data_IF_125652451729
#
_entry.id   IF_125652451729
#
_cell.length_a   1.000
_cell.length_b   1.000
_cell.length_c   1.000
_cell.angle_alpha   90.00
_cell.angle_beta   90.00
_cell.angle_gamma   90.00
#
_symmetry.space_group_name_H-M   'P 1'
#
loop_
_entity.id
_entity.type
_entity.pdbx_description
1 polymer ?
#
# COMPACT_ATOMS: atom_id res chain seq x y z
N UNK A 1 7.22 54.88 3.25
CA UNK A 1 6.62 54.54 1.83
C UNK A 1 7.28 53.47 0.98
N UNK A 2 6.52 51.80 1.10
CA UNK A 2 6.77 50.63 0.08
C UNK A 2 6.44 49.51 0.68
N UNK A 3 5.14 49.62 -0.08
CA UNK A 3 3.87 48.46 -0.61
C UNK A 3 4.46 47.39 0.22
N UNK A 4 3.93 46.86 1.50
CA UNK A 4 3.18 45.78 1.65
C UNK A 4 2.36 45.05 0.44
N UNK A 5 2.84 43.92 -0.43
CA UNK A 5 1.91 43.14 -0.67
C UNK A 5 1.58 41.86 -0.45
N UNK A 6 0.44 41.33 -0.66
CA UNK A 6 -0.69 39.76 -0.08
C UNK A 6 0.49 38.84 -0.51
N UNK A 7 0.52 37.82 0.31
CA UNK A 7 -0.13 36.00 0.34
C UNK A 7 0.48 35.19 -0.60
N UNK A 8 0.42 34.11 -0.10
CA UNK A 8 1.13 33.17 0.23
C UNK A 8 1.51 31.33 0.02
N UNK A 9 2.82 30.85 0.69
CA UNK A 9 2.51 29.49 -0.15
C UNK A 9 3.31 28.80 1.65
N UNK A 10 2.06 27.93 2.11
CA UNK A 10 2.82 27.01 2.93
C UNK A 10 1.54 25.36 2.40
N UNK A 11 2.30 24.76 2.80
CA UNK A 11 1.22 23.29 2.07
C UNK A 11 2.18 21.55 2.26
N UNK A 12 1.59 21.03 3.41
CA UNK A 12 2.17 19.67 3.50
C UNK A 12 1.39 18.66 3.31
N UNK A 13 0.57 18.71 3.56
CA UNK A 13 -0.99 17.61 3.51
C UNK A 13 -2.17 18.25 3.36
N UNK A 14 -2.52 19.34 3.20
CA UNK A 14 -3.53 19.60 2.24
C UNK A 14 -3.01 19.21 0.95
N UNK A 15 -1.92 18.73 0.22
CA UNK A 15 -1.44 18.77 -0.66
C UNK A 15 -1.76 17.60 -2.00
N UNK A 16 -2.07 16.91 -1.41
CA UNK A 16 -2.70 15.42 -2.59
C UNK A 16 -3.85 15.60 -3.07
N UNK A 17 -4.90 16.62 -1.79
CA UNK A 17 -6.68 17.09 -2.66
C UNK A 17 -6.38 18.55 -3.10
N UNK A 18 -6.19 19.47 -1.77
CA UNK A 18 -6.24 20.68 -1.92
C UNK A 18 -5.31 21.57 -2.78
N UNK A 19 -4.87 20.61 -3.17
CA UNK A 19 -3.63 21.18 -4.39
C UNK A 19 -4.12 20.60 -5.90
N UNK A 20 -4.98 19.62 -5.59
CA UNK A 20 -5.42 19.29 -6.83
C UNK A 20 -6.72 20.16 -7.18
N UNK A 21 -7.33 20.59 -6.39
CA UNK A 21 -8.47 21.42 -6.34
C UNK A 21 -7.60 23.43 -6.70
N UNK A 22 -7.00 23.80 -6.07
CA UNK A 22 -6.40 25.05 -6.70
C UNK A 22 -5.70 24.21 -7.94
N UNK A 23 -4.80 23.35 -8.25
CA UNK A 23 -4.08 23.60 -9.37
C UNK A 23 -4.87 22.78 -10.36
N UNK A 24 -6.28 23.10 -10.33
CA UNK A 24 -6.67 22.24 -11.38
C UNK A 24 -7.33 23.57 -12.56
N UNK A 25 -6.75 24.79 -12.14
CA UNK A 25 -5.71 25.50 -13.46
C UNK A 25 -4.96 25.06 -13.55
N UNK A 26 -4.53 23.83 -14.30
CA UNK A 26 -3.18 23.37 -14.33
C UNK A 26 -2.85 22.33 -15.37
N UNK A 27 -3.49 22.36 -16.46
CA UNK A 27 -3.34 21.23 -17.60
C UNK A 27 -1.95 20.55 -17.43
N UNK A 28 -0.92 21.38 -17.11
CA UNK A 28 0.76 20.64 -16.73
C UNK A 28 0.63 19.43 -16.15
N UNK A 29 -0.04 18.85 -15.03
CA UNK A 29 0.24 18.48 -14.02
C UNK A 29 -0.58 16.76 -13.62
N UNK A 30 -1.89 17.28 -14.51
CA UNK A 30 -2.89 15.79 -14.66
C UNK A 30 -2.11 14.86 -15.61
N UNK A 31 -1.71 15.37 -16.60
CA UNK A 31 -0.79 14.27 -17.50
C UNK A 31 0.01 13.68 -16.93
N UNK A 32 1.11 14.59 -15.88
CA UNK A 32 2.56 13.90 -15.49
C UNK A 32 1.65 12.80 -14.10
N UNK A 33 0.53 13.09 -13.60
CA UNK A 33 -0.04 12.35 -12.87
C UNK A 33 -0.51 10.95 -13.42
N UNK A 34 -1.15 11.46 -14.60
CA UNK A 34 -1.84 9.94 -15.49
C UNK A 34 -0.41 9.39 -15.89
N UNK A 35 0.69 9.85 -16.48
CA UNK A 35 1.90 9.14 -17.28
C UNK A 35 2.73 8.30 -16.20
N UNK A 36 3.22 9.11 -14.73
CA UNK A 36 3.64 8.36 -13.75
C UNK A 36 2.57 7.11 -13.25
N UNK A 37 1.41 7.76 -13.25
CA UNK A 37 0.46 6.53 -12.55
C UNK A 37 0.55 5.44 -13.60
N UNK A 38 0.32 5.63 -15.12
CA UNK A 38 0.22 4.28 -15.88
C UNK A 38 1.68 3.69 -16.02
N UNK A 39 2.80 4.36 -15.62
CA UNK A 39 4.15 3.26 -15.65
C UNK A 39 4.24 3.03 -14.52
N UNK A 40 4.09 3.27 -12.82
CA UNK A 40 4.14 2.53 -11.68
C UNK A 40 2.89 1.25 -11.91
N UNK A 41 1.68 1.50 -12.36
CA UNK A 41 0.99 0.73 -12.61
C UNK A 41 1.72 -0.62 -13.75
N UNK A 42 2.27 -0.36 -14.67
CA UNK A 42 2.78 -1.31 -15.37
C UNK A 42 3.91 -2.30 -14.19
N UNK A 43 4.81 -1.40 -13.81
CA UNK A 43 5.94 -1.94 -12.72
C UNK A 43 5.06 -2.85 -12.09
N UNK A 44 3.61 -2.56 -11.43
CA UNK A 44 3.08 -3.04 -10.69
C UNK A 44 1.79 -4.37 -11.15
N UNK A 45 1.70 -4.44 -12.45
CA UNK A 45 1.29 -5.63 -13.42
C UNK A 45 2.64 -6.58 -13.45
N UNK A 46 3.29 -6.36 -13.79
CA UNK A 46 4.68 -6.93 -13.59
C UNK A 46 5.09 -7.51 -12.26
N UNK A 47 4.86 -6.71 -11.20
CA UNK A 47 5.01 -7.36 -9.79
C UNK A 47 3.71 -7.71 -9.82
N UNK A 48 2.53 -8.38 -10.49
CA UNK A 48 1.66 -9.38 -10.41
C UNK A 48 1.41 -10.76 -11.09
N UNK A 49 2.52 -10.14 -11.74
CA UNK A 49 2.95 -11.65 -12.88
C UNK A 49 4.17 -12.27 -12.34
N UNK A 50 4.78 -11.52 -11.57
CA UNK A 50 6.51 -11.72 -10.47
C UNK A 50 5.32 -12.68 -9.30
N UNK A 51 4.36 -12.39 -8.63
CA UNK A 51 3.79 -13.16 -7.55
C UNK A 51 3.27 -14.28 -8.33
N UNK A 52 2.28 -14.38 -9.62
CA UNK A 52 1.62 -15.58 -10.04
C UNK A 52 3.27 -16.38 -10.09
N UNK A 53 3.91 -16.52 -11.06
CA UNK A 53 5.59 -16.93 -11.19
C UNK A 53 6.12 -17.35 -10.11
N UNK A 54 6.16 -16.23 -9.17
CA UNK A 54 6.49 -17.18 -7.26
C UNK A 54 5.80 -17.66 -6.49
N UNK A 55 4.33 -17.82 -6.59
CA UNK A 55 3.20 -18.78 -5.84
C UNK A 55 3.45 -20.08 -7.15
N UNK A 56 3.29 -20.61 -8.34
CA UNK A 56 3.48 -21.72 -8.70
C UNK A 56 5.11 -22.35 -8.49
N UNK A 57 6.48 -21.64 -8.48
CA UNK A 57 7.86 -22.07 -8.12
C UNK A 57 7.86 -22.60 -6.63
N UNK A 58 7.06 -21.40 -5.87
CA UNK A 58 6.82 -21.76 -4.41
C UNK A 58 6.36 -23.24 -4.53
N UNK A 59 5.16 -23.51 -5.08
CA UNK A 59 4.69 -24.69 -4.57
C UNK A 59 5.24 -25.47 -5.64
N UNK A 60 6.33 -25.63 -6.37
CA UNK A 60 6.90 -26.90 -7.04
C UNK A 60 7.81 -27.13 -5.74
N UNK A 61 8.32 -26.29 -5.22
CA UNK A 61 9.31 -25.94 -4.47
C UNK A 61 9.25 -26.83 -2.84
N UNK A 62 8.19 -26.31 -2.38
CA UNK A 62 7.78 -26.10 -1.19
C UNK A 62 6.17 -26.82 -1.45
N UNK A 63 5.96 -28.23 -1.99
CA UNK A 63 4.41 -28.65 -2.35
C UNK A 63 4.20 -28.69 -0.40
N UNK A 64 2.91 -28.08 -0.26
CA UNK A 64 2.29 -28.03 0.79
C UNK A 64 1.53 -29.65 1.27
N UNK A 65 1.71 -30.48 0.91
CA UNK A 65 0.88 -32.04 0.99
C UNK A 65 0.72 -32.32 2.14
N UNK A 66 1.05 -31.97 3.41
CA UNK A 66 0.46 -32.10 5.03
C UNK A 66 -0.45 -31.21 4.99
N UNK A 67 -1.17 -30.05 3.94
CA UNK A 67 -2.30 -29.55 4.48
C UNK A 67 -3.72 -30.26 3.48
N UNK A 68 -3.47 -31.47 3.15
CA UNK A 68 -4.55 -31.78 2.13
C UNK A 68 -4.94 -31.02 1.03
N UNK A 69 -6.21 -30.52 0.92
CA UNK A 69 -6.73 -29.80 -0.03
C UNK A 69 -6.45 -28.52 0.70
N UNK A 70 -6.46 -28.23 1.80
CA UNK A 70 -5.78 -27.01 1.67
C UNK A 70 -4.51 -25.84 1.72
N UNK A 71 -3.85 -26.96 0.86
CA UNK A 71 -2.27 -26.24 0.24
C UNK A 71 -2.21 -25.54 -0.57
N UNK A 72 -3.18 -25.91 -1.84
CA UNK A 72 -3.40 -25.54 -3.25
C UNK A 72 -4.37 -23.85 -2.52
N UNK A 73 -5.02 -24.32 -2.14
CA UNK A 73 -5.94 -22.96 -1.23
C UNK A 73 -5.47 -22.22 -0.69
N UNK A 74 -4.48 -22.17 0.64
CA UNK A 74 -3.82 -21.31 1.03
C UNK A 74 -2.53 -20.77 0.13
N UNK A 75 -1.99 -21.20 -1.00
CA UNK A 75 -0.88 -20.61 -1.93
C UNK A 75 -2.05 -19.72 -2.77
N UNK A 76 -3.36 -19.65 -3.15
CA UNK A 76 -3.72 -19.03 -3.74
C UNK A 76 -4.18 -17.60 -3.16
N UNK A 77 -4.74 -18.26 -1.82
CA UNK A 77 -4.84 -16.89 -0.91
C UNK A 77 -3.81 -16.38 -0.95
N UNK A 78 -2.74 -16.45 -0.48
CA UNK A 78 -1.15 -15.80 -0.38
C UNK A 78 -0.61 -15.40 -1.73
N UNK A 79 -0.95 -15.50 -3.01
CA UNK A 79 -1.06 -15.09 -4.11
C UNK A 79 -1.80 -13.76 -4.57
N UNK A 80 -3.29 -14.11 -3.78
CA UNK A 80 -3.78 -13.04 -3.73
C UNK A 80 -3.20 -11.89 -2.75
N UNK A 81 -2.88 -12.27 -1.36
CA UNK A 81 -2.23 -11.59 -0.18
C UNK A 81 -1.25 -10.54 -0.76
N UNK A 82 -0.41 -11.16 -1.83
CA UNK A 82 0.84 -10.20 -2.37
C UNK A 82 1.22 -9.62 -3.70
N UNK A 83 -0.68 -9.60 -4.33
CA UNK A 83 -0.98 -9.22 -5.34
C UNK A 83 -1.39 -7.80 -5.00
N UNK A 84 -2.29 -8.02 -4.03
CA UNK A 84 -3.55 -7.16 -3.45
C UNK A 84 -3.67 -6.73 -1.64
N UNK A 85 -2.76 -7.39 -0.99
CA UNK A 85 -2.92 -7.02 0.38
C UNK A 85 -3.59 -7.75 1.44
N UNK A 86 -3.92 -7.72 2.21
CA UNK A 86 -4.12 -8.41 3.45
C UNK A 86 -5.20 -9.06 3.42
N UNK A 87 -6.67 -7.65 2.98
CA UNK A 87 -7.76 -8.21 2.65
C UNK A 87 -8.18 -9.12 1.71
N UNK A 88 -7.27 -9.08 0.61
CA UNK A 88 -7.69 -10.40 -0.34
C UNK A 88 -7.58 -11.61 -0.02
N UNK A 89 -5.94 -12.01 0.80
CA UNK A 89 -6.01 -13.33 1.69
C UNK A 89 -7.23 -13.71 2.08
N UNK A 90 -8.09 -13.16 2.80
CA UNK A 90 -9.00 -13.45 3.86
C UNK A 90 -10.08 -13.87 2.84
N UNK A 91 -10.34 -12.86 1.57
CA UNK A 91 -11.63 -13.37 0.68
C UNK A 91 -11.64 -14.63 0.16
N UNK A 92 -10.35 -14.83 -0.44
CA UNK A 92 -9.92 -16.15 -1.06
C UNK A 92 -9.96 -16.85 -0.26
N UNK A 93 -9.28 -17.50 0.74
CA UNK A 93 -9.68 -18.52 1.59
C UNK A 93 -10.91 -18.29 2.60
N UNK A 94 -12.04 -17.38 2.07
CA UNK A 94 -13.48 -17.45 2.74
C UNK A 94 -14.06 -18.59 1.11
N UNK A 95 -13.84 -17.51 0.34
CA UNK A 95 -14.38 -18.31 -1.27
C UNK A 95 -13.76 -19.61 -1.54
N UNK A 96 -12.62 -20.36 -1.02
CA UNK A 96 -12.20 -21.31 -1.49
C UNK A 96 -12.53 -22.23 -0.38
N UNK A 97 -13.12 -21.93 0.80
CA UNK A 97 -13.52 -22.71 2.28
C UNK A 97 -11.90 -23.52 2.51
N UNK A 98 -11.20 -22.39 2.60
CA UNK A 98 -9.60 -22.89 4.05
C UNK A 98 -10.47 -23.05 5.34
N UNK A 99 -9.66 -24.10 6.28
CA UNK A 99 -9.92 -24.46 6.79
C UNK A 99 -9.27 -22.84 8.40
N UNK A 100 -10.27 -22.67 9.43
CA UNK A 100 -9.46 -21.25 10.05
C UNK A 100 -8.14 -21.75 11.18
N UNK A 101 -7.67 -22.85 10.91
CA UNK A 101 -6.31 -23.12 11.52
C UNK A 101 -5.40 -23.16 10.58
N UNK A 102 -5.96 -23.49 9.41
CA UNK A 102 -4.99 -22.96 7.81
C UNK A 102 -4.67 -21.52 7.48
N UNK A 103 -5.94 -20.93 7.89
CA UNK A 103 -6.32 -19.13 7.27
C UNK A 103 -5.04 -18.69 8.18
N UNK A 104 -5.56 -18.80 9.75
CA UNK A 104 -4.67 -18.26 10.76
C UNK A 104 -2.88 -18.56 10.85
N UNK A 105 -2.72 -19.58 10.48
CA UNK A 105 -1.50 -19.76 10.36
C UNK A 105 -0.76 -19.24 9.25
N UNK A 106 -1.49 -19.16 8.00
CA UNK A 106 -0.69 -18.21 6.82
C UNK A 106 -0.76 -16.99 7.09
N UNK A 107 -1.74 -16.04 7.89
CA UNK A 107 -1.53 -15.21 8.24
C UNK A 107 -0.12 -14.72 9.31
N UNK A 108 -0.12 -15.66 10.25
CA UNK A 108 0.81 -15.04 11.16
C UNK A 108 1.79 -15.55 10.80
N UNK A 109 2.61 -16.14 9.19
CA UNK A 109 3.34 -16.28 8.92
C UNK A 109 3.88 -15.49 7.43
N UNK A 110 2.60 -15.18 6.87
CA UNK A 110 3.13 -13.64 6.14
C UNK A 110 3.07 -12.37 6.81
N UNK A 111 2.60 -12.38 8.05
CA UNK A 111 3.30 -11.34 8.93
C UNK A 111 4.52 -11.20 9.05
N UNK A 112 5.07 -12.13 9.40
CA UNK A 112 6.81 -12.31 9.55
C UNK A 112 7.34 -12.06 7.96
N UNK A 113 6.81 -12.39 7.38
CA UNK A 113 7.37 -12.24 6.14
C UNK A 113 7.28 -11.04 5.20
N UNK A 114 6.09 -10.41 5.28
CA UNK A 114 6.06 -9.13 5.23
C UNK A 114 7.10 -8.05 6.47
N UNK A 115 7.24 -8.13 7.25
CA UNK A 115 7.83 -7.81 8.10
C UNK A 115 9.85 -7.61 7.65
N UNK A 116 10.09 -9.08 7.19
CA UNK A 116 11.52 -9.17 6.80
C UNK A 116 11.60 -8.22 4.79
N UNK A 117 10.46 -8.55 4.24
CA UNK A 117 10.02 -8.10 3.00
C UNK A 117 10.37 -6.59 2.88
N UNK A 118 9.68 -6.29 4.10
CA UNK A 118 9.79 -4.66 3.51
C UNK A 118 10.92 -3.97 4.44
N UNK A 119 11.41 -4.71 5.42
CA UNK A 119 12.80 -4.47 5.54
C UNK A 119 14.04 -4.60 4.60
N UNK A 120 13.70 -5.12 3.72
CA UNK A 120 14.70 -5.44 2.41
C UNK A 120 14.06 -4.81 1.15
N UNK A 121 13.48 -4.35 1.22
CA UNK A 121 12.45 -3.05 0.55
C UNK A 121 13.34 -1.83 0.53
N UNK A 122 12.83 -1.45 1.78
CA UNK A 122 14.06 -0.57 2.41
C UNK A 122 15.44 -0.40 2.61
N UNK A 123 16.12 -1.23 2.91
CA UNK A 123 16.92 -1.48 2.71
C UNK A 123 18.14 -1.55 1.20
N UNK A 124 16.96 -2.34 0.31
CA UNK A 124 17.38 -2.01 -1.46
C UNK A 124 17.23 -0.48 -1.44
N UNK A 125 16.26 0.11 -1.44
CA UNK A 125 15.88 1.64 -1.71
C UNK A 125 16.87 2.76 -0.65
N UNK A 126 17.68 2.07 0.38
CA UNK A 126 18.46 3.27 0.96
C UNK A 126 19.25 4.02 0.58
N UNK A 127 20.04 3.52 -0.78
CA UNK A 127 20.91 4.51 -1.75
C UNK A 127 20.31 5.12 -2.72
N UNK A 128 18.73 5.10 -2.97
CA UNK A 128 18.21 5.69 -3.94
C UNK A 128 18.07 6.90 -3.30
N UNK A 129 18.20 8.28 -3.83
CA UNK A 129 18.08 9.46 -3.39
C UNK A 129 16.56 10.21 -3.23
N UNK A 130 16.35 10.79 -2.32
CA UNK A 130 15.24 11.96 -2.18
C UNK A 130 15.06 12.78 -3.66
N UNK A 131 13.96 12.99 -4.24
CA UNK A 131 13.72 13.67 -5.20
C UNK A 131 14.63 14.94 -5.44
N UNK A 132 15.58 15.36 -6.09
CA UNK A 132 15.79 16.66 -6.24
C UNK A 132 14.82 17.82 -6.28
N UNK A 133 14.77 18.90 -5.36
CA UNK A 133 14.16 20.22 -5.56
C UNK A 133 14.15 20.87 -6.40
N UNK A 134 15.07 20.18 -7.70
CA UNK A 134 14.95 21.45 -8.63
C UNK A 134 14.16 21.17 -9.49
N UNK A 135 12.69 20.89 -9.38
CA UNK A 135 11.49 21.46 -9.99
C UNK A 135 10.43 21.58 -8.76
N UNK A 136 11.18 21.76 -7.48
CA UNK A 136 10.58 22.38 -6.73
C UNK A 136 11.39 24.06 -6.16
N UNK A 137 10.92 24.50 -6.42
CA UNK A 137 10.71 26.25 -5.89
C UNK A 137 10.63 26.49 -4.85
N UNK A 138 11.56 26.78 -3.82
CA UNK A 138 11.36 27.53 -2.61
C UNK A 138 11.58 26.18 -1.62
N UNK A 139 12.14 26.26 -0.31
CA UNK A 139 11.88 25.75 1.01
C UNK A 139 13.15 24.36 1.30
N UNK A 140 14.58 24.87 1.35
CA UNK A 140 15.46 23.54 2.39
C UNK A 140 14.72 23.58 3.82
N UNK A 141 15.17 22.49 3.50
CA UNK A 141 14.71 21.90 5.33
C UNK A 141 15.73 22.25 6.13
N UNK A 142 15.60 23.23 6.70
CA UNK A 142 16.61 23.68 8.05
C UNK A 142 16.04 22.34 8.92
N UNK A 143 17.03 22.07 9.41
CA UNK A 143 16.88 21.54 11.13
C UNK A 143 16.36 22.51 12.10
N UNK A 144 15.40 23.26 12.35
CA UNK A 144 14.98 23.68 13.36
C UNK A 144 13.66 22.99 13.46
N UNK A 145 13.68 21.78 14.65
CA UNK A 145 13.00 21.81 16.17
C UNK A 145 12.42 23.15 16.12
N UNK A 146 11.12 23.89 15.38
CA UNK A 146 10.80 24.65 16.24
C UNK A 146 9.86 23.99 17.51
N UNK A 147 10.20 23.97 18.50
CA UNK A 147 9.83 23.74 19.97
C UNK A 147 8.80 25.07 19.53
N UNK A 148 7.26 24.82 19.13
CA UNK A 148 6.24 25.20 19.81
C UNK A 148 5.22 25.01 19.37
N UNK A 149 4.62 24.16 18.35
CA UNK A 149 3.44 23.81 17.85
C UNK A 149 2.55 22.54 18.32
N UNK A 150 2.67 22.62 19.97
CA UNK A 150 1.57 21.36 20.85
C UNK A 150 0.58 21.23 19.66
N UNK A 151 0.68 19.55 19.78
CA UNK A 151 0.01 19.13 18.20
C UNK A 151 -1.71 19.71 19.49
N UNK A 152 -2.13 20.15 19.08
CA UNK A 152 -3.45 20.88 19.97
C UNK A 152 -4.42 19.64 19.73
N UNK A 153 -4.68 18.94 20.67
CA UNK A 153 -5.79 18.33 20.98
C UNK A 153 -7.01 17.85 19.96
N UNK A 154 -8.00 18.93 19.79
CA UNK A 154 -8.41 19.33 19.72
C UNK A 154 -8.40 19.80 17.86
N UNK A 155 -7.75 19.85 17.08
CA UNK A 155 -7.86 19.33 15.55
C UNK A 155 -6.87 17.92 15.24
N UNK A 156 -6.41 17.43 16.34
CA UNK A 156 -6.26 15.87 16.48
C UNK A 156 -7.32 15.02 16.68
N UNK A 157 -8.16 15.34 17.33
CA UNK A 157 -9.03 14.89 18.05
C UNK A 157 -10.43 14.72 16.77
N UNK A 158 -10.80 16.39 16.21
CA UNK A 158 -11.49 16.60 15.05
C UNK A 158 -11.01 15.66 13.46
N UNK A 159 -9.89 15.74 13.53
CA UNK A 159 -9.51 14.97 12.35
C UNK A 159 -9.56 13.45 12.47
N UNK A 160 -9.46 12.85 13.66
CA UNK A 160 -9.41 11.30 14.20
C UNK A 160 -11.10 11.38 13.59
N UNK A 161 -11.73 11.80 14.57
CA UNK A 161 -13.54 11.99 14.04
C UNK A 161 -14.18 12.05 13.08
N UNK A 162 -13.66 12.92 12.28
CA UNK A 162 -14.04 13.16 10.35
C UNK A 162 -13.69 12.16 10.04
N UNK A 163 -12.25 11.61 9.95
CA UNK A 163 -11.62 9.87 9.48
C UNK A 163 -12.60 9.30 10.12
N UNK A 164 -13.11 8.92 10.87
CA UNK A 164 -13.72 7.62 11.45
C UNK A 164 -15.22 7.72 10.52
N UNK A 165 -15.65 9.29 10.96
CA UNK A 165 -17.16 9.39 10.24
C UNK A 165 -17.22 9.10 8.55
N UNK A 166 -16.04 9.49 7.78
CA UNK A 166 -15.80 9.03 6.71
C UNK A 166 -15.67 7.76 6.26
N UNK A 167 -15.11 6.93 6.93
CA UNK A 167 -14.45 5.45 6.87
C UNK A 167 -15.74 4.67 7.25
N UNK A 168 -16.76 5.16 8.19
CA UNK A 168 -17.96 4.40 8.46
C UNK A 168 -19.61 4.69 7.43
N UNK A 169 -19.57 6.34 7.01
CA UNK A 169 -20.02 6.52 5.88
C UNK A 169 -20.10 5.60 4.73
N UNK A 170 -18.71 5.41 3.89
CA UNK A 170 -17.88 4.69 3.09
C UNK A 170 -18.21 3.23 3.02
N UNK A 171 -18.18 2.43 4.32
CA UNK A 171 -18.41 0.90 4.33
C UNK A 171 -20.26 1.12 4.55
N UNK A 172 -21.06 1.70 4.83
CA UNK A 172 -22.16 1.81 5.06
C UNK A 172 -22.52 1.77 3.60
N UNK A 173 -21.90 2.91 2.73
CA UNK A 173 -23.02 3.08 1.32
C UNK A 173 -22.42 2.12 0.43
N UNK A 174 -21.39 1.41 0.51
CA UNK A 174 -20.41 0.21 -0.36
C UNK A 174 -21.16 -0.92 0.63
N UNK A 175 -21.59 -1.10 1.54
CA UNK A 175 -22.47 -2.63 1.66
C UNK A 175 -24.08 -2.03 1.45
N UNK A 176 -24.51 -0.86 1.33
CA UNK A 176 -26.12 -0.50 1.11
C UNK A 176 -26.08 -0.80 -0.54
N UNK A 177 -25.17 -0.87 -1.57
CA UNK A 177 -24.89 -0.88 -2.66
C UNK A 177 -24.47 -2.33 -3.00
N UNK A 178 -23.79 -3.05 -2.33
CA UNK A 178 -23.44 -4.78 -2.10
C UNK A 178 -22.19 -4.56 -3.02
N UNK A 179 -21.33 -3.29 -3.23
CA UNK A 179 -20.34 -3.41 -3.64
C UNK A 179 -18.94 -4.14 -2.77
N UNK A 180 -18.75 -5.62 -2.83
CA UNK A 180 -17.56 -5.90 -2.32
C UNK A 180 -16.61 -5.76 -3.08
N UNK A 181 -15.68 -5.13 -1.94
CA UNK A 181 -14.14 -4.43 -2.18
C UNK A 181 -13.74 -3.72 -2.12
N UNK A 182 -15.38 -2.31 -2.47
CA UNK A 182 -15.67 -1.29 -3.09
C UNK A 182 -15.54 0.08 -1.63
N UNK A 183 -14.81 -0.05 -0.35
CA UNK A 183 -15.21 0.45 0.92
C UNK A 183 -14.07 1.35 0.66
N UNK A 184 -12.79 1.14 0.15
CA UNK A 184 -11.50 2.01 0.04
C UNK A 184 -11.78 2.63 -0.96
N UNK A 185 -12.02 2.97 -2.41
CA UNK A 185 -12.22 3.72 -3.32
C UNK A 185 -13.41 4.71 -3.00
N UNK A 186 -14.10 3.62 -1.93
CA UNK A 186 -15.37 4.87 -2.05
C UNK A 186 -14.79 5.44 -0.71
N UNK A 187 -13.94 5.16 0.49
CA UNK A 187 -13.48 6.43 1.26
C UNK A 187 -12.62 7.19 0.09
N UNK A 188 -11.28 6.79 -0.22
CA UNK A 188 -11.13 7.82 -1.28
C UNK A 188 -12.13 8.94 -1.69
N UNK A 189 -12.94 8.38 -2.50
CA UNK A 189 -14.28 9.37 -3.31
C UNK A 189 -15.01 10.30 -2.43
N UNK A 190 -15.23 9.88 -1.02
CA UNK A 190 -15.82 10.76 -0.62
C UNK A 190 -14.59 11.59 0.03
N UNK A 191 -13.64 11.33 0.44
CA UNK A 191 -12.04 12.31 1.03
C UNK A 191 -12.43 13.15 0.24
N UNK A 192 -12.39 12.64 -1.09
CA UNK A 192 -11.76 13.58 -2.70
C UNK A 192 -12.75 14.83 -2.40
N UNK A 193 -14.34 14.69 -2.71
CA UNK A 193 -15.14 15.01 -2.82
C UNK A 193 -15.12 15.95 -1.45
N UNK A 194 -14.97 15.72 -0.04
CA UNK A 194 -15.12 16.65 1.48
C UNK A 194 -13.97 17.43 0.65
N UNK A 195 -12.73 17.21 0.69
CA UNK A 195 -11.78 17.98 0.44
C UNK A 195 -12.02 19.12 -0.59
N UNK A 196 -12.31 18.67 -1.60
CA UNK A 196 -13.27 19.91 -2.45
C UNK A 196 -13.96 20.88 -2.55
N UNK A 197 -15.06 20.23 -1.76
CA UNK A 197 -16.11 21.15 -1.40
C UNK A 197 -15.53 21.85 -0.02
N UNK A 198 -14.60 21.52 0.76
CA UNK A 198 -14.29 22.09 1.97
C UNK A 198 -12.37 22.48 2.40
N UNK A 199 -12.54 22.98 1.21
CA UNK A 199 -10.49 22.97 1.06
C UNK A 199 -9.85 23.75 2.37
N UNK A 200 -10.67 25.09 3.22
CA UNK A 200 -10.18 25.99 4.40
C UNK A 200 -10.18 24.92 5.43
N UNK A 201 -11.42 23.48 5.65
CA UNK A 201 -11.27 22.93 6.89
C UNK A 201 -10.80 21.80 6.85
N UNK A 202 -10.20 20.92 5.55
CA UNK A 202 -9.53 20.00 5.43
C UNK A 202 -7.53 20.98 5.65
N UNK A 203 -7.63 21.75 4.66
CA UNK A 203 -7.01 23.06 5.76
C UNK A 203 -6.37 23.05 7.30
N UNK A 204 -6.93 23.69 7.95
CA UNK A 204 -6.80 23.20 9.85
C UNK A 204 -6.74 22.17 10.23
N UNK A 205 -7.17 20.79 9.51
CA UNK A 205 -7.17 20.23 10.39
C UNK A 205 -5.50 18.76 9.55
N UNK A 206 -4.99 19.52 8.31
CA UNK A 206 -4.45 18.64 7.78
C UNK A 206 -2.89 18.53 8.83
N UNK A 207 -2.21 19.08 9.56
CA UNK A 207 -1.09 19.58 10.32
C UNK A 207 -1.25 17.94 11.27
N UNK A 208 -2.39 18.49 11.90
CA UNK A 208 -2.93 17.07 13.01
C UNK A 208 -2.93 15.72 12.23
N UNK A 209 -3.82 15.99 10.67
CA UNK A 209 -3.47 13.93 10.15
C UNK A 209 -2.60 13.99 10.02
N UNK A 210 -1.62 14.67 9.51
CA UNK A 210 0.11 13.88 9.13
C UNK A 210 0.69 13.42 10.44
N UNK A 211 0.91 14.07 11.51
CA UNK A 211 1.34 13.83 12.46
C UNK A 211 0.75 12.37 13.25
N UNK A 212 -0.67 12.50 12.88
CA UNK A 212 -1.48 11.02 13.55
C UNK A 212 -1.24 10.26 12.81
N UNK A 213 -1.42 10.27 11.05
CA UNK A 213 -0.90 9.93 10.17
C UNK A 213 0.85 9.03 9.93
N UNK A 214 1.66 9.35 10.14
CA UNK A 214 2.85 9.20 10.52
C UNK A 214 2.87 8.53 11.69
N UNK A 215 2.68 8.75 13.12
CA UNK A 215 2.58 7.91 14.07
C UNK A 215 1.60 6.63 13.85
N UNK A 216 0.19 6.64 13.49
CA UNK A 216 -0.27 5.32 12.78
C UNK A 216 0.56 4.53 11.78
N UNK A 217 1.64 4.62 11.08
CA UNK A 217 1.93 3.84 9.89
C UNK A 217 2.84 3.32 10.95
N UNK A 218 3.62 4.36 11.70
CA UNK A 218 4.64 3.49 12.74
C UNK A 218 4.42 2.80 13.63
N UNK A 219 2.77 2.84 14.27
CA UNK A 219 1.90 1.46 15.07
C UNK A 219 1.91 0.12 14.12
N UNK A 220 1.71 0.91 12.70
CA UNK A 220 1.09 -0.88 11.86
C UNK A 220 2.29 -1.47 11.48
N UNK A 221 3.63 -0.49 11.65
CA UNK A 221 4.95 -1.49 11.06
C UNK A 221 5.23 -1.97 12.56
N UNK A 222 5.21 -1.27 13.62
CA UNK A 222 4.94 -2.49 14.77
C UNK A 222 4.31 -2.78 15.11
N UNK A 223 3.30 -2.87 14.72
CA UNK A 223 2.15 -4.11 14.96
C UNK A 223 2.34 -5.59 14.04
N UNK A 224 2.51 -4.98 12.54
CA UNK A 224 2.96 -5.94 11.59
C UNK A 224 4.32 -6.91 12.16
N UNK A 225 5.28 -5.98 12.83
CA UNK A 225 6.59 -6.97 13.43
C UNK A 225 6.31 -7.71 14.54
N UNK A 226 5.33 -7.12 15.61
CA UNK A 226 5.33 -7.91 16.53
C UNK A 226 4.13 -8.65 16.38
N UNK A 227 3.22 -8.92 15.66
CA UNK A 227 1.92 -10.25 15.69
C UNK A 227 2.48 -11.25 14.53
N UNK A 228 4.09 -11.44 14.22
CA UNK A 228 4.69 -12.52 13.72
C UNK A 228 4.75 -13.43 15.09
N UNK A 229 4.24 -14.61 15.36
CA UNK A 229 4.41 -15.51 15.73
C UNK A 229 5.08 -16.62 15.93
N UNK A 230 6.25 -16.06 16.03
CA UNK A 230 7.55 -16.90 14.84
C UNK A 230 7.57 -18.83 15.56
N UNK A 231 7.12 -18.27 17.05
CA UNK A 231 6.68 -19.70 17.56
C UNK A 231 5.34 -20.68 16.69
N UNK A 232 4.48 -20.37 16.41
CA UNK A 232 3.12 -20.84 16.02
C UNK A 232 3.53 -20.99 14.20
N UNK A 233 3.98 -19.83 13.74
CA UNK A 233 5.29 -20.39 12.57
C UNK A 233 5.64 -21.72 12.21
N UNK A 234 6.28 -21.62 13.08
CA UNK A 234 7.58 -22.51 13.65
C UNK A 234 7.18 -24.34 13.90
N UNK A 235 6.28 -24.33 14.76
CA UNK A 235 5.21 -25.54 15.11
C UNK A 235 4.02 -25.65 14.27
N UNK A 236 3.16 -24.89 13.36
CA UNK A 236 2.06 -25.44 13.23
C UNK A 236 1.63 -25.21 11.55
N UNK A 237 2.62 -24.78 10.92
CA UNK A 237 2.77 -24.63 9.58
C UNK A 237 4.35 -24.56 8.90
N UNK A 238 5.37 -24.94 9.04
CA UNK A 238 6.89 -24.48 8.61
C UNK A 238 6.89 -24.62 7.03
N UNK A 239 6.10 -25.58 6.58
CA UNK A 239 5.38 -25.31 5.38
C UNK A 239 4.99 -24.04 4.60
N UNK A 240 4.08 -23.78 4.89
CA UNK A 240 3.13 -22.36 4.56
C UNK A 240 4.80 -21.39 4.71
N UNK A 241 5.40 -20.82 6.06
CA UNK A 241 6.52 -20.28 5.73
C UNK A 241 7.41 -20.18 4.75
N UNK A 242 8.19 -21.74 4.77
CA UNK A 242 8.88 -21.60 3.31
C UNK A 242 8.57 -21.21 1.99
N UNK A 243 7.19 -21.59 2.04
CA UNK A 243 6.77 -21.08 1.09
C UNK A 243 6.15 -19.91 0.49
N UNK A 244 5.85 -19.00 1.24
CA UNK A 244 6.17 -17.90 1.50
C UNK A 244 6.78 -17.05 1.14
N UNK A 245 8.15 -17.54 1.68
CA UNK A 245 9.31 -17.16 1.51
C UNK A 245 9.83 -17.13 0.36
N UNK A 246 9.73 -18.41 -0.65
CA UNK A 246 10.24 -18.50 -1.62
C UNK A 246 9.74 -17.76 -2.61
N UNK A 247 8.04 -17.69 -2.54
CA UNK A 247 7.09 -16.82 -3.36
C UNK A 247 7.46 -15.36 -3.25
N UNK A 248 7.66 -14.86 -2.17
CA UNK A 248 8.16 -13.29 -2.03
C UNK A 248 9.03 -13.27 -2.60
N UNK A 249 10.56 -14.19 -2.30
CA UNK A 249 12.01 -14.38 -2.38
C UNK A 249 11.79 -13.89 -4.25
N UNK A 250 11.01 -14.83 -5.09
CA UNK A 250 10.97 -14.93 -6.45
C UNK A 250 10.19 -14.07 -7.07
N UNK A 251 9.22 -13.63 -6.38
CA UNK A 251 8.78 -12.20 -6.60
C UNK A 251 9.51 -10.91 -6.96
N UNK A 252 10.29 -11.19 -5.83
CA UNK A 252 11.44 -9.99 -5.73
C UNK A 252 12.63 -9.78 -7.05
N UNK A 253 13.09 -11.10 -7.05
CA UNK A 253 14.12 -11.37 -8.05
C UNK A 253 13.21 -11.40 -9.43
N UNK A 254 12.42 -11.49 -9.59
CA UNK A 254 11.33 -11.65 -11.44
C UNK A 254 11.37 -10.02 -11.22
N UNK A 255 10.71 -9.30 -10.22
CA UNK A 255 10.15 -7.92 -11.01
C UNK A 255 11.40 -7.28 -10.74
N UNK A 256 12.46 -7.52 -10.07
CA UNK A 256 13.86 -6.55 -10.48
C UNK A 256 14.72 -7.10 -11.80
N UNK A 257 14.29 -8.62 -11.91
CA UNK A 257 15.29 -9.30 -12.78
C UNK A 257 14.12 -8.47 -14.45
N UNK A 258 13.46 -8.62 -14.34
CA UNK A 258 12.48 -7.87 -15.59
C UNK A 258 12.24 -6.77 -15.88
N UNK A 259 11.84 -6.40 -14.60
CA UNK A 259 11.98 -4.56 -14.47
C UNK A 259 13.18 -3.94 -14.99
N UNK A 260 14.52 -4.53 -14.77
CA UNK A 260 15.98 -4.35 -15.07
C UNK A 260 16.07 -4.65 -16.76
N UNK A 261 15.12 -5.79 -17.01
CA UNK A 261 15.75 -5.99 -18.56
C UNK A 261 14.74 -5.23 -19.57
N UNK A 262 13.40 -4.43 -18.69
CA UNK A 262 12.46 -3.46 -19.36
C UNK A 262 13.24 -2.15 -19.25
N UNK A 263 14.07 -1.92 -18.73
CA UNK A 263 14.32 -0.48 -18.18
C UNK A 263 13.37 0.26 -17.13
N UNK A 264 12.73 -0.41 -16.51
CA UNK A 264 11.97 0.71 -15.38
C UNK A 264 13.00 1.07 -14.72
N UNK A 265 12.91 2.09 -13.84
CA UNK A 265 13.59 2.84 -12.68
C UNK A 265 12.91 1.78 -11.32
N UNK A 266 14.42 1.66 -10.72
CA UNK A 266 14.52 1.06 -9.62
C UNK A 266 13.64 1.27 -8.48
N UNK A 267 13.10 2.87 -8.56
CA UNK A 267 12.56 3.64 -7.12
C UNK A 267 11.09 3.04 -7.36
N UNK A 268 10.25 2.53 -8.95
CA UNK A 268 9.29 2.40 -9.49
C UNK A 268 8.58 0.91 -9.06
N UNK A 269 10.11 0.33 -9.17
CA UNK A 269 9.97 -1.34 -8.85
C UNK A 269 9.85 -1.17 -7.67
N UNK A 270 10.78 -1.13 -7.26
CA UNK A 270 10.41 -1.15 -5.37
C UNK A 270 9.13 -0.33 -4.75
N UNK A 271 8.73 0.32 -5.45
CA UNK A 271 7.26 1.03 -4.72
C UNK A 271 5.79 0.39 -5.06
N UNK A 272 6.46 -0.52 -6.48
CA UNK A 272 5.27 -1.22 -7.04
C UNK A 272 4.88 -2.39 -6.75
N UNK A 273 6.36 -2.93 -6.10
CA UNK A 273 6.34 -4.17 -5.49
C UNK A 273 5.79 -4.06 -3.68
N UNK A 274 5.96 -2.99 -3.26
CA UNK A 274 5.68 -2.33 -1.79
C UNK A 274 4.23 -2.51 -2.31
N UNK A 275 3.61 -1.80 -2.97
CA UNK A 275 2.00 -1.55 -3.66
C UNK A 275 1.40 -3.27 -3.78
N UNK A 276 2.26 -4.13 -4.41
CA UNK A 276 1.71 -5.58 -4.50
C UNK A 276 1.54 -6.26 -3.29
N UNK A 277 2.93 -6.36 -2.36
CA UNK A 277 3.07 -6.84 -1.21
C UNK A 277 1.96 -6.25 -0.12
N UNK A 278 2.28 -5.37 0.64
CA UNK A 278 1.80 -4.31 1.32
C UNK A 278 0.62 -3.48 0.71
N UNK A 279 0.31 -3.37 -0.56
CA UNK A 279 -1.16 -2.18 -0.58
C UNK A 279 -0.54 -1.04 -0.41
N UNK A 280 -1.97 -0.12 0.02
CA UNK A 280 -1.94 1.61 -0.76
C UNK A 280 -1.31 1.85 0.56
N UNK A 281 -1.57 1.44 2.02
CA UNK A 281 -1.18 2.24 2.54
C UNK A 281 0.57 2.17 3.02
N UNK A 282 1.45 0.81 2.59
CA UNK A 282 3.05 0.93 2.61
C UNK A 282 3.56 2.03 1.78
N UNK A 283 2.77 1.40 0.76
CA UNK A 283 2.98 2.07 -0.69
C UNK A 283 3.35 3.85 -0.25
N UNK A 284 2.31 4.18 0.40
CA UNK A 284 2.28 5.93 0.57
C UNK A 284 3.07 5.91 2.03
N UNK A 285 3.45 5.09 2.39
CA UNK A 285 4.34 5.26 3.22
C UNK A 285 6.04 5.71 3.00
N UNK A 286 5.95 4.23 2.28
CA UNK A 286 7.68 4.07 1.56
C UNK A 286 7.51 5.20 0.77
N UNK A 287 6.49 5.55 0.07
CA UNK A 287 6.74 7.10 -0.66
C UNK A 287 7.12 7.97 0.11
N UNK A 288 6.16 8.66 1.05
CA UNK A 288 6.58 8.89 1.98
C UNK A 288 8.28 9.51 2.76
N UNK A 289 7.93 7.99 3.25
CA UNK A 289 9.59 7.93 4.26
C UNK A 289 10.51 7.77 3.17
N UNK A 290 10.99 7.97 2.39
CA UNK A 290 11.90 7.95 0.94
C UNK A 290 12.18 9.33 0.14
N UNK A 291 11.04 10.47 1.00
CA UNK A 291 11.43 11.82 -0.21
C UNK A 291 10.55 11.42 -1.31
N UNK A 292 9.22 10.73 -1.67
CA UNK A 292 9.20 10.42 -3.22
C UNK A 292 7.90 10.82 -3.73
N UNK A 293 7.70 11.89 -3.27
CA UNK A 293 6.24 13.12 -3.29
C UNK A 293 5.78 12.66 -4.47
N UNK A 294 6.40 12.96 -5.30
CA UNK A 294 5.29 12.54 -6.81
C UNK A 294 4.95 11.08 -7.43
N UNK A 295 4.93 10.34 -6.31
CA UNK A 295 4.75 8.91 -6.44
C UNK A 295 3.83 8.67 -5.37
N UNK A 296 3.51 9.24 -4.54
CA UNK A 296 2.66 8.95 -3.46
C UNK A 296 1.36 8.37 -3.68
N UNK A 297 0.43 9.53 -5.08
CA UNK A 297 -0.49 9.39 -5.50
C UNK A 297 -0.46 7.66 -6.18
N UNK A 298 0.13 7.95 -7.29
CA UNK A 298 0.52 6.96 -8.24
C UNK A 298 0.50 5.06 -7.27
N UNK A 299 1.49 5.46 -6.35
CA UNK A 299 1.02 4.16 -5.61
C UNK A 299 -0.02 4.06 -4.40
N UNK A 300 -0.48 4.56 -3.72
CA UNK A 300 -2.33 4.73 -3.29
C UNK A 300 -2.75 3.99 -4.98
N UNK A 301 -3.06 4.56 -5.56
CA UNK A 301 -3.73 4.37 -6.49
C UNK A 301 -3.49 2.57 -7.12
N UNK A 302 -1.83 2.42 -7.61
CA UNK A 302 -1.79 0.89 -7.88
C UNK A 302 -1.93 -0.23 -6.74
N UNK A 303 -1.98 0.36 -5.30
CA UNK A 303 -2.57 -0.75 -4.16
C UNK A 303 -3.76 -0.87 -4.08
N UNK A 304 -4.75 0.64 -4.62
CA UNK A 304 -6.16 0.36 -4.53
C UNK A 304 -6.51 -0.94 -5.83
N UNK A 305 -5.96 -0.59 -6.86
CA UNK A 305 -6.32 -1.38 -8.15
C UNK A 305 -5.73 -2.99 -7.68
N UNK A 306 -4.47 -2.65 -7.24
CA UNK A 306 -4.40 -4.55 -6.75
C UNK A 306 -5.68 -4.87 -6.08
N UNK A 307 -5.75 -4.33 -4.83
CA UNK A 307 -7.08 -4.81 -4.04
C UNK A 307 -8.66 -5.13 -4.94
N UNK A 308 -8.43 -4.59 -5.90
CA UNK A 308 -9.64 -4.69 -7.07
C UNK A 308 -9.81 -6.19 -7.73
N UNK A 309 -8.34 -6.48 -7.98
CA UNK A 309 -8.22 -7.25 -9.22
C UNK A 309 -7.56 -8.73 -8.35
N UNK A 310 -6.92 -8.52 -7.24
CA UNK A 310 -6.08 -9.88 -6.49
C UNK A 310 -7.15 -10.85 -6.11
N UNK A 311 -8.50 -10.71 -6.05
CA UNK A 311 -9.55 -11.89 -5.16
C UNK A 311 -9.62 -12.67 -6.11
N UNK A 312 -9.93 -11.82 -7.48
CA UNK A 312 -10.89 -12.89 -8.57
C UNK A 312 -9.44 -13.53 -8.76
N UNK A 313 -8.13 -12.99 -9.52
CA UNK A 313 -7.03 -13.47 -9.87
C UNK A 313 -6.72 -14.50 -9.13
N UNK A 314 -6.61 -14.26 -7.78
CA UNK A 314 -6.09 -15.82 -6.71
C UNK A 314 -7.15 -17.00 -7.02
N UNK A 315 -8.81 -16.31 -6.79
CA UNK A 315 -9.38 -17.94 -7.11
C UNK A 315 -9.56 -18.64 -8.58
N UNK A 316 -9.15 -17.51 -9.24
CA UNK A 316 -9.27 -17.95 -10.82
C UNK A 316 -7.94 -18.87 -11.14
N UNK A 317 -6.82 -18.21 -10.78
CA UNK A 317 -5.84 -18.77 -11.43
C UNK A 317 -5.34 -20.68 -10.05
N UNK A 318 -6.11 -20.28 -8.69
CA UNK A 318 -5.68 -21.31 -7.83
C UNK A 318 -7.00 -22.62 -8.05
N UNK A 319 -7.51 -22.44 -8.75
CA UNK A 319 -8.99 -23.30 -9.10
C UNK A 319 -8.54 -23.73 -10.56
N UNK A 320 -7.66 -22.84 -11.51
CA UNK A 320 -7.54 -23.42 -13.07
C UNK A 320 -5.82 -24.12 -12.97
N UNK A 321 -5.04 -23.68 -11.94
CA UNK A 321 -3.75 -24.08 -12.14
C UNK A 321 -3.61 -24.78 -10.56
N UNK A 322 -3.21 -24.11 -9.67
CA UNK A 322 -2.72 -24.27 -8.63
C UNK A 322 -3.34 -25.80 -7.71
N UNK A 323 -4.61 -26.29 -8.11
CA UNK A 323 -5.61 -27.60 -7.98
C UNK A 323 -4.93 -28.39 -8.64
N UNK A 324 -4.09 -28.60 -9.60
CA UNK A 324 -3.80 -29.15 -10.28
C UNK A 324 -2.14 -29.66 -10.51
N UNK A 325 -1.52 -28.70 -9.60
CA UNK A 325 0.22 -29.21 -8.92
C UNK A 325 -0.12 -30.03 -7.55
#
# INVERSE_FOLDING_TARGET
MLKVRKDPDWEYTEWCIGEYINRSRGEADMRRVIKSTGILLLAFLLGSVATTVGTVVALMLVPMRSLGQDGWKIAAALMGRHIGGAVNYVAISEALEVSPSVLAAGLAADNVICAVYFTTLFALASKIPAESSTSAAGGGLNEESQSGDKLSVLPTATALAVSFIICKSAIYLTKYFGIQGGSLPAITAIVVFLATAFPNQFAYLAPSGEAMALILMQVFFAVVGASGSIRNVISTAPSIFLFALVQIGVHLAVILGLGKLFRFDLRLLLLASNANVGGPTTACGMATAKGWTSLIVPGILAGIFGIAIATFLGIAFGQAVLRFM
#
